data_IF_016799765526
#
_entry.id   IF_016799765526
#
_cell.length_a   1.000
_cell.length_b   1.000
_cell.length_c   1.000
_cell.angle_alpha   90.00
_cell.angle_beta   90.00
_cell.angle_gamma   90.00
#
_symmetry.space_group_name_H-M   'P 1'
#
loop_
_entity.id
_entity.type
_entity.pdbx_description
1 polymer ?
#
# COMPACT_ATOMS: atom_id res chain seq x y z
N UNK A 1 -17.62 -77.33 -4.49
CA UNK A 1 -18.73 -76.10 -5.52
C UNK A 1 -18.81 -75.16 -4.29
N UNK A 2 -18.65 -74.27 -5.63
CA UNK A 2 -19.38 -72.79 -4.68
C UNK A 2 -20.13 -72.70 -3.75
N UNK A 3 -20.13 -71.47 -3.33
CA UNK A 3 -21.07 -70.69 -2.24
C UNK A 3 -20.46 -69.40 -2.06
N UNK A 4 -20.75 -68.25 -2.44
CA UNK A 4 -20.14 -66.93 -1.91
C UNK A 4 -21.80 -66.62 -1.46
N UNK A 5 -21.48 -65.85 -1.03
CA UNK A 5 -22.79 -64.54 -0.93
C UNK A 5 -22.73 -63.71 0.88
N UNK A 6 -21.44 -62.61 -0.02
CA UNK A 6 -22.23 -60.85 0.63
C UNK A 6 -22.12 -60.26 2.13
N UNK A 7 -21.24 -59.88 2.28
CA UNK A 7 -21.37 -58.51 3.26
C UNK A 7 -21.53 -57.05 2.36
N UNK A 8 -22.54 -56.73 2.50
CA UNK A 8 -22.60 -55.02 1.84
C UNK A 8 -21.32 -54.23 2.39
N UNK A 9 -20.18 -53.61 2.12
CA UNK A 9 -20.03 -52.36 1.66
C UNK A 9 -20.89 -51.12 2.03
N UNK A 10 -21.62 -50.23 2.14
CA UNK A 10 -21.96 -49.26 2.15
C UNK A 10 -20.76 -47.91 2.06
N UNK A 11 -20.58 -47.74 0.90
CA UNK A 11 -19.69 -46.88 0.50
C UNK A 11 -20.04 -45.48 0.98
N UNK A 12 -19.49 -45.03 1.95
CA UNK A 12 -20.04 -43.98 2.18
C UNK A 12 -19.51 -42.79 1.46
N UNK A 13 -20.35 -42.40 0.48
CA UNK A 13 -19.46 -40.89 -0.27
C UNK A 13 -19.47 -39.73 0.48
N UNK A 14 -18.08 -39.50 0.85
CA UNK A 14 -18.50 -38.09 1.87
C UNK A 14 -18.31 -36.79 0.18
N UNK A 15 -19.59 -36.10 0.26
CA UNK A 15 -19.49 -34.92 -0.34
C UNK A 15 -18.47 -34.31 0.24
N UNK A 16 -17.55 -33.85 -0.15
CA UNK A 16 -16.65 -32.79 -0.34
C UNK A 16 -17.91 -31.29 -0.61
N UNK A 17 -18.36 -30.72 0.39
CA UNK A 17 -18.85 -29.39 -0.32
C UNK A 17 -17.96 -28.75 -0.69
N UNK A 18 -18.29 -28.40 -1.60
CA UNK A 18 -17.10 -26.93 -2.79
C UNK A 18 -17.64 -25.77 -2.37
N UNK A 19 -17.26 -25.54 -0.61
CA UNK A 19 -18.05 -24.04 -1.04
C UNK A 19 -17.68 -23.30 -2.18
N UNK A 20 -18.54 -22.67 -2.66
CA UNK A 20 -18.24 -21.41 -3.59
C UNK A 20 -17.01 -20.50 -3.13
N UNK A 21 -16.30 -20.61 -3.38
CA UNK A 21 -15.00 -19.74 -3.51
C UNK A 21 -15.51 -18.24 -3.66
N UNK A 22 -15.93 -17.50 -2.42
CA UNK A 22 -16.44 -15.84 -2.38
C UNK A 22 -15.43 -15.45 -3.31
N UNK A 23 -15.86 -14.45 -4.14
CA UNK A 23 -14.87 -13.39 -4.86
C UNK A 23 -14.22 -12.89 -4.26
N UNK A 24 -12.61 -13.41 -4.30
CA UNK A 24 -11.78 -12.67 -3.36
C UNK A 24 -11.78 -11.10 -3.54
N UNK A 25 -11.92 -10.67 -2.08
CA UNK A 25 -11.72 -8.71 -3.02
C UNK A 25 -10.69 -8.06 -1.70
N UNK A 26 -10.34 -6.89 -2.12
CA UNK A 26 -9.39 -6.11 -1.76
C UNK A 26 -9.57 -6.01 0.03
N UNK A 27 -8.76 -6.10 0.90
CA UNK A 27 -9.18 -6.01 2.53
C UNK A 27 -9.19 -4.86 2.40
N UNK A 28 -9.01 -3.82 1.92
CA UNK A 28 -9.13 -2.29 1.69
C UNK A 28 -10.78 -1.73 1.40
N UNK A 29 -11.22 -1.21 2.00
CA UNK A 29 -13.04 -0.79 2.05
C UNK A 29 -12.65 0.22 0.54
N UNK A 30 -14.36 0.72 0.55
CA UNK A 30 -14.88 1.76 0.22
C UNK A 30 -14.47 1.64 -1.38
N UNK A 31 -14.42 3.51 -1.58
CA UNK A 31 -13.25 3.71 -2.94
C UNK A 31 -12.09 3.39 -3.01
N UNK A 32 -11.47 2.61 -3.57
CA UNK A 32 -10.42 1.88 -3.70
C UNK A 32 -9.94 2.91 -5.16
N UNK A 33 -8.46 3.65 -5.56
CA UNK A 33 -7.09 3.57 -6.38
C UNK A 33 -7.17 2.16 -6.98
N UNK A 34 -7.22 1.42 -8.39
CA UNK A 34 -6.19 0.90 -8.31
C UNK A 34 -5.28 1.28 -9.39
N UNK A 35 -3.79 0.79 -8.85
CA UNK A 35 -2.59 1.51 -8.72
C UNK A 35 -1.73 0.03 -9.53
N UNK A 36 -1.01 0.17 -10.69
CA UNK A 36 -0.03 -0.43 -10.86
C UNK A 36 0.72 -0.82 -9.95
N UNK A 37 1.86 -1.63 -9.77
CA UNK A 37 2.78 -2.39 -9.01
C UNK A 37 4.00 -1.40 -9.64
N UNK A 38 4.15 -1.02 -10.66
CA UNK A 38 5.05 -0.47 -11.80
C UNK A 38 5.22 1.34 -11.26
N UNK A 39 4.22 1.89 -10.55
CA UNK A 39 3.74 2.96 -10.22
C UNK A 39 3.06 3.26 -9.55
N UNK A 40 3.27 3.60 -8.55
CA UNK A 40 2.16 3.76 -7.10
C UNK A 40 1.32 5.35 -8.14
N UNK A 41 1.96 6.12 -8.61
CA UNK A 41 1.04 7.73 -9.31
C UNK A 41 0.35 7.58 -10.43
N UNK A 42 -0.01 6.25 -10.93
CA UNK A 42 -0.68 5.73 -11.67
C UNK A 42 -2.39 5.26 -11.27
N UNK A 43 -3.26 5.14 -11.77
CA UNK A 43 -4.07 4.76 -11.96
C UNK A 43 -5.46 4.18 -13.12
N UNK A 44 -5.85 2.99 -12.71
CA UNK A 44 -7.23 2.48 -13.16
C UNK A 44 -8.15 3.73 -13.64
N UNK A 45 -8.48 4.06 -14.72
CA UNK A 45 -9.28 5.04 -14.89
C UNK A 45 -10.47 4.72 -16.11
N UNK A 46 -11.71 5.46 -15.40
CA UNK A 46 -12.94 5.19 -16.93
C UNK A 46 -12.48 6.61 -17.67
N UNK A 47 -12.43 6.31 -18.78
CA UNK A 47 -12.03 7.80 -19.81
C UNK A 47 -13.70 8.13 -19.67
N UNK A 48 -14.82 8.04 -19.79
CA UNK A 48 -15.82 8.82 -18.69
C UNK A 48 -17.12 7.74 -18.60
N UNK A 49 -18.03 8.26 -18.19
CA UNK A 49 -19.73 7.81 -17.77
C UNK A 49 -20.42 6.91 -18.62
N UNK A 50 -20.25 7.16 -19.61
CA UNK A 50 -20.65 6.60 -20.86
C UNK A 50 -20.55 4.30 -21.16
N UNK A 51 -21.28 3.84 -21.27
CA UNK A 51 -21.10 2.89 -22.01
C UNK A 51 -19.96 2.25 -22.81
N UNK A 52 -19.12 1.54 -23.00
CA UNK A 52 -18.13 1.56 -23.83
C UNK A 52 -16.92 2.67 -23.20
N UNK A 53 -17.02 2.97 -22.79
CA UNK A 53 -15.90 4.02 -22.46
C UNK A 53 -14.79 3.23 -22.31
N UNK A 54 -13.66 3.66 -21.99
CA UNK A 54 -12.67 2.82 -22.18
C UNK A 54 -11.70 3.19 -20.83
N UNK A 55 -11.42 1.73 -20.66
CA UNK A 55 -10.61 1.76 -19.17
C UNK A 55 -9.09 1.59 -19.34
N UNK A 56 -8.58 3.00 -18.66
CA UNK A 56 -6.83 3.53 -19.32
C UNK A 56 -6.20 3.65 -17.68
N UNK A 57 -4.92 3.34 -18.14
CA UNK A 57 -3.97 3.94 -16.98
C UNK A 57 -3.78 5.92 -17.20
N UNK A 58 -3.67 6.28 -15.94
CA UNK A 58 -3.76 7.99 -15.41
C UNK A 58 -3.24 8.15 -14.53
N UNK A 59 -2.27 9.38 -15.04
CA UNK A 59 -1.67 9.98 -13.06
C UNK A 59 -2.96 10.53 -12.31
N UNK A 60 -2.70 9.81 -11.16
CA UNK A 60 -3.97 9.53 -10.35
C UNK A 60 -4.26 10.94 -9.60
N UNK A 61 -5.67 11.50 -9.80
CA UNK A 61 -6.20 12.81 -9.47
C UNK A 61 -6.79 12.70 -8.25
N UNK A 62 -7.41 11.33 -8.13
CA UNK A 62 -9.13 11.33 -7.19
C UNK A 62 -10.36 11.36 -7.57
N UNK A 63 -10.20 12.00 -9.18
CA UNK A 63 -11.37 12.13 -9.81
C UNK A 63 -12.22 10.80 -9.90
N UNK A 64 -13.53 10.81 -9.77
CA UNK A 64 -14.53 9.86 -9.30
C UNK A 64 -14.56 8.83 -10.37
N UNK A 65 -13.78 8.97 -11.66
CA UNK A 65 -13.40 8.39 -12.77
C UNK A 65 -12.14 7.15 -12.65
N UNK A 66 -11.82 7.47 -11.61
CA UNK A 66 -10.45 6.58 -10.78
C UNK A 66 -10.75 5.69 -9.77
N UNK A 67 -12.28 5.86 -8.78
CA UNK A 67 -12.92 5.48 -7.98
C UNK A 67 -13.97 4.54 -7.96
N UNK A 68 -12.80 3.04 -7.35
CA UNK A 68 -13.31 1.47 -7.61
C UNK A 68 -13.73 0.88 -6.31
N UNK A 69 -14.76 0.32 -6.26
CA UNK A 69 -15.84 -0.60 -5.56
C UNK A 69 -15.79 -1.63 -5.73
N UNK A 70 -15.56 -2.90 -5.04
CA UNK A 70 -15.15 -4.02 -4.99
C UNK A 70 -16.56 -4.54 -4.54
N UNK A 71 -17.36 -5.58 -5.19
CA UNK A 71 -19.08 -5.68 -4.60
C UNK A 71 -19.12 -7.22 -5.20
N UNK A 72 -19.51 -8.09 -4.58
CA UNK A 72 -20.02 -9.72 -5.05
C UNK A 72 -19.35 -9.98 -6.63
N UNK A 73 -18.02 -9.96 -6.80
CA UNK A 73 -17.01 -10.15 -7.78
C UNK A 73 -17.13 -9.03 -8.96
N UNK A 74 -17.96 -7.80 -8.55
CA UNK A 74 -18.22 -6.52 -9.93
C UNK A 74 -16.95 -5.77 -9.09
N UNK A 75 -16.43 -4.71 -9.81
CA UNK A 75 -15.36 -4.12 -9.31
C UNK A 75 -16.26 -2.68 -10.66
N UNK A 76 -16.76 -1.82 -9.41
CA UNK A 76 -17.79 -0.49 -10.05
C UNK A 76 -16.98 0.83 -9.76
N UNK A 77 -17.40 1.88 -10.64
CA UNK A 77 -17.26 3.18 -10.83
C UNK A 77 -18.10 3.50 -11.24
N UNK A 78 -18.69 4.94 -10.83
CA UNK A 78 -19.52 6.03 -11.28
C UNK A 78 -21.07 5.11 -10.54
N UNK A 79 -20.77 4.23 -9.49
CA UNK A 79 -21.80 3.69 -8.43
C UNK A 79 -22.41 2.47 -9.38
N UNK A 80 -22.96 2.78 -11.13
CA UNK A 80 -23.21 1.79 -11.73
C UNK A 80 -22.71 1.09 -13.13
N UNK A 81 -21.31 1.23 -12.87
CA UNK A 81 -20.47 1.60 -13.89
C UNK A 81 -19.76 -0.14 -13.84
N UNK A 82 -19.35 -0.62 -14.52
CA UNK A 82 -18.84 -2.10 -13.86
C UNK A 82 -17.09 -2.03 -15.13
N UNK A 83 -16.39 -2.77 -14.64
CA UNK A 83 -15.15 -3.48 -15.24
C UNK A 83 -15.55 -4.34 -16.13
N UNK A 84 -15.59 -4.13 -17.24
CA UNK A 84 -15.96 -5.37 -18.28
C UNK A 84 -14.89 -5.44 -19.83
N UNK A 85 -15.25 -6.71 -20.03
CA UNK A 85 -14.16 -7.48 -20.54
C UNK A 85 -15.12 -6.99 -22.12
N UNK A 86 -14.68 -6.42 -22.83
CA UNK A 86 -15.22 -5.47 -24.13
C UNK A 86 -16.23 -7.11 -25.09
N UNK A 87 -17.53 -6.71 -24.95
CA UNK A 87 -17.58 -8.25 -26.26
C UNK A 87 -17.45 -9.45 -25.41
N UNK A 88 -16.98 -9.76 -24.17
CA UNK A 88 -16.77 -11.16 -23.86
C UNK A 88 -15.92 -11.84 -24.15
N UNK A 89 -14.96 -11.34 -25.13
CA UNK A 89 -13.85 -11.93 -25.63
C UNK A 89 -12.76 -12.62 -25.31
N UNK A 90 -12.84 -14.02 -25.02
CA UNK A 90 -11.49 -14.42 -24.12
C UNK A 90 -10.24 -14.62 -25.08
N UNK A 91 -9.51 -13.43 -25.37
CA UNK A 91 -8.32 -13.63 -26.42
C UNK A 91 -7.19 -12.52 -25.57
N UNK A 92 -5.91 -12.85 -25.43
CA UNK A 92 -5.02 -12.11 -25.05
C UNK A 92 -5.01 -10.99 -25.91
N UNK A 93 -5.27 -9.53 -25.14
CA UNK A 93 -4.91 -8.28 -26.27
C UNK A 93 -6.78 -7.84 -25.95
N UNK A 94 -7.45 -9.05 -25.35
CA UNK A 94 -9.05 -8.18 -25.43
C UNK A 94 -8.96 -6.67 -24.61
N UNK A 95 -9.23 -5.79 -24.89
CA UNK A 95 -9.26 -4.34 -24.72
C UNK A 95 -10.37 -4.48 -23.45
N UNK A 96 -10.69 -3.88 -22.53
CA UNK A 96 -10.96 -3.29 -21.19
C UNK A 96 -11.97 -2.05 -21.34
N UNK A 97 -13.44 -2.24 -21.14
CA UNK A 97 -14.34 -0.59 -21.09
C UNK A 97 -15.04 -0.75 -19.58
N UNK A 98 -15.91 0.30 -19.56
CA UNK A 98 -17.12 -0.07 -18.64
C UNK A 98 -18.28 -0.19 -18.96
N UNK A 99 -18.84 -1.32 -18.32
CA UNK A 99 -20.25 -0.99 -19.27
C UNK A 99 -21.33 -1.00 -18.10
N UNK A 100 -22.72 -0.58 -17.97
CA UNK A 100 -23.73 -0.89 -17.06
C UNK A 100 -23.50 -1.93 -16.30
N UNK A 101 -23.67 -1.79 -15.04
CA UNK A 101 -23.41 -3.30 -13.87
C UNK A 101 -24.81 -4.29 -14.47
N UNK A 102 -24.57 -5.70 -14.74
CA UNK A 102 -25.76 -6.33 -14.94
C UNK A 102 -25.55 -7.77 -13.92
N UNK A 103 -26.47 -7.98 -13.86
CA UNK A 103 -26.78 -9.17 -13.06
C UNK A 103 -26.20 -10.44 -14.08
N UNK A 104 -25.47 -11.61 -13.15
CA UNK A 104 -24.95 -12.34 -13.73
C UNK A 104 -24.30 -12.31 -15.27
N UNK A 105 -23.77 -11.03 -15.04
CA UNK A 105 -23.00 -10.90 -16.70
C UNK A 105 -21.31 -11.40 -16.23
N UNK A 106 -21.41 -12.72 -17.20
CA UNK A 106 -19.70 -12.77 -16.86
C UNK A 106 -18.46 -12.52 -17.25
N UNK A 107 -19.10 -11.54 -18.31
CA UNK A 107 -17.83 -10.36 -18.53
C UNK A 107 -17.74 -9.05 -17.58
N UNK A 108 -17.93 -9.11 -16.03
CA UNK A 108 -18.17 -8.35 -15.23
C UNK A 108 -17.65 -8.78 -13.75
N UNK A 109 -17.54 -10.09 -13.61
CA UNK A 109 -16.85 -10.46 -12.93
C UNK A 109 -15.66 -10.81 -12.63
N UNK A 110 -15.05 -10.40 -11.59
CA UNK A 110 -13.55 -10.25 -11.67
C UNK A 110 -13.42 -11.01 -9.95
N UNK A 111 -12.17 -11.65 -9.58
CA UNK A 111 -11.56 -12.61 -8.79
C UNK A 111 -10.38 -11.37 -7.95
N UNK A 112 -10.17 -10.52 -6.96
CA UNK A 112 -8.79 -9.95 -6.97
C UNK A 112 -8.13 -11.00 -5.58
N UNK A 113 -6.95 -11.70 -6.26
CA UNK A 113 -6.10 -11.85 -5.08
C UNK A 113 -5.37 -11.23 -4.29
N UNK A 114 -5.56 -11.26 -3.34
CA UNK A 114 -5.19 -10.33 -2.29
C UNK A 114 -3.67 -10.28 -1.32
N UNK A 115 -3.17 -11.71 -1.77
CA UNK A 115 -1.69 -12.15 -1.66
C UNK A 115 -0.93 -11.73 -3.03
N UNK A 116 -1.01 -11.56 -4.34
CA UNK A 116 -0.87 -11.24 -5.52
C UNK A 116 -0.97 -9.95 -5.62
N UNK A 117 -1.90 -9.76 -5.38
CA UNK A 117 -2.11 -8.30 -5.83
C UNK A 117 -2.82 -8.56 -7.35
N UNK A 118 -3.41 -9.22 -7.56
CA UNK A 118 -3.44 -9.42 -9.21
C UNK A 118 -5.32 -9.63 -9.39
N UNK A 119 -5.84 -8.77 -10.28
CA UNK A 119 -7.21 -8.29 -10.70
C UNK A 119 -7.65 -9.67 -11.85
N UNK A 120 -8.03 -10.90 -11.68
CA UNK A 120 -8.41 -11.47 -12.55
C UNK A 120 -10.19 -12.17 -13.03
N UNK A 121 -10.06 -12.06 -14.30
CA UNK A 121 -11.56 -12.53 -14.98
C UNK A 121 -12.08 -13.89 -14.60
N UNK A 122 -13.20 -13.85 -13.68
CA UNK A 122 -13.56 -14.95 -12.84
C UNK A 122 -13.62 -16.28 -13.66
N UNK A 123 -12.52 -17.25 -13.32
CA UNK A 123 -12.44 -18.50 -14.32
C UNK A 123 -12.15 -18.50 -15.90
N UNK A 124 -11.83 -17.89 -16.41
CA UNK A 124 -11.00 -17.39 -18.03
C UNK A 124 -9.80 -17.73 -17.60
N UNK A 125 -8.81 -17.51 -16.75
CA UNK A 125 -7.53 -17.18 -17.18
C UNK A 125 -6.74 -16.18 -17.16
N UNK A 126 -7.36 -15.18 -17.45
CA UNK A 126 -6.96 -13.91 -17.83
C UNK A 126 -7.14 -12.95 -16.54
N UNK A 127 -5.95 -11.73 -16.96
CA UNK A 127 -5.50 -11.15 -15.73
C UNK A 127 -5.89 -9.61 -16.60
N UNK A 128 -6.54 -8.58 -15.41
CA UNK A 128 -6.76 -7.20 -16.10
C UNK A 128 -4.73 -6.81 -16.15
N UNK A 129 -4.36 -6.35 -17.56
CA UNK A 129 -2.85 -6.10 -18.07
C UNK A 129 -2.67 -5.05 -18.31
N UNK A 130 -1.61 -4.45 -17.68
CA UNK A 130 -0.85 -2.79 -18.45
C UNK A 130 0.10 -2.99 -19.74
N UNK A 131 -0.61 -2.71 -20.96
CA UNK A 131 0.29 -3.63 -21.99
C UNK A 131 1.76 -2.98 -22.38
N UNK A 132 2.41 -3.83 -22.13
CA UNK A 132 3.79 -3.53 -22.25
C UNK A 132 4.43 -3.03 -21.13
N UNK A 133 3.56 -2.91 -19.52
CA UNK A 133 3.97 -2.06 -18.76
C UNK A 133 3.93 -0.38 -19.22
N UNK A 134 3.39 -0.33 -20.06
CA UNK A 134 3.41 1.10 -20.74
C UNK A 134 2.68 1.87 -19.43
N UNK A 135 3.50 3.29 -19.02
CA UNK A 135 2.91 4.25 -17.90
C UNK A 135 2.53 5.48 -18.37
N UNK A 136 2.39 5.51 -19.88
CA UNK A 136 1.97 6.72 -20.38
C UNK A 136 0.47 6.44 -20.39
N UNK A 137 0.10 8.39 -19.99
CA UNK A 137 -1.70 8.59 -19.80
C UNK A 137 -2.16 7.75 -21.09
N UNK A 138 -3.40 7.52 -21.00
CA UNK A 138 -4.01 6.95 -21.85
C UNK A 138 -4.05 5.41 -22.46
N UNK A 139 -2.72 4.86 -22.40
CA UNK A 139 -2.39 3.80 -22.55
C UNK A 139 -4.04 2.79 -22.16
N UNK A 140 -4.43 2.55 -22.98
CA UNK A 140 -5.66 1.12 -22.75
C UNK A 140 -5.02 -0.10 -22.61
N UNK A 141 -6.22 -0.52 -20.94
CA UNK A 141 -5.81 -1.83 -20.30
C UNK A 141 -6.29 -2.68 -21.08
N UNK A 142 -6.03 -4.11 -20.53
CA UNK A 142 -6.64 -5.30 -21.44
C UNK A 142 -6.58 -6.19 -20.63
N UNK A 143 -7.01 -7.22 -21.09
CA UNK A 143 -7.01 -8.61 -20.55
C UNK A 143 -5.93 -9.62 -21.08
N UNK A 144 -4.81 -10.33 -20.60
CA UNK A 144 -4.14 -11.39 -20.82
C UNK A 144 -3.64 -12.33 -19.79
N UNK A 145 -3.34 -13.20 -20.29
CA UNK A 145 -2.69 -14.68 -20.04
C UNK A 145 -1.95 -14.49 -18.59
N UNK A 146 -2.95 -14.91 -16.79
CA UNK A 146 -2.42 -14.76 -15.68
C UNK A 146 -0.59 -15.17 -15.53
N UNK A 147 0.05 -14.71 -15.22
CA UNK A 147 1.44 -14.67 -15.16
C UNK A 147 1.78 -14.49 -13.80
N UNK A 148 2.40 -14.93 -12.65
CA UNK A 148 2.73 -15.04 -11.61
C UNK A 148 4.24 -14.24 -11.72
N UNK A 149 4.94 -13.74 -12.66
CA UNK A 149 6.23 -13.12 -13.03
C UNK A 149 5.53 -11.85 -13.33
N UNK A 150 4.77 -11.89 -13.83
CA UNK A 150 3.95 -10.55 -14.79
C UNK A 150 3.80 -9.10 -13.69
N UNK A 151 4.44 -8.46 -14.28
CA UNK A 151 4.16 -6.99 -12.94
C UNK A 151 3.65 -6.02 -13.54
N UNK A 152 3.01 -6.29 -14.54
CA UNK A 152 1.85 -5.90 -15.77
C UNK A 152 0.50 -6.39 -15.35
N UNK A 153 0.75 -7.06 -14.14
CA UNK A 153 -1.07 -7.69 -13.92
C UNK A 153 -0.90 -7.27 -12.28
N UNK A 154 -0.23 -6.74 -11.81
CA UNK A 154 -0.01 -6.26 -10.44
C UNK A 154 -0.89 -5.09 -9.85
N UNK A 155 -2.17 -5.17 -9.53
CA UNK A 155 -2.30 -3.95 -8.81
C UNK A 155 -2.64 -3.53 -7.39
N UNK A 156 -1.99 -2.89 -7.25
CA UNK A 156 -2.25 -2.30 -5.58
C UNK A 156 -3.57 -1.74 -5.73
N UNK A 157 -4.14 -1.74 -4.29
CA UNK A 157 -5.28 -1.44 -4.14
C UNK A 157 -5.12 -0.16 -3.08
N UNK A 158 -5.87 0.91 -2.73
CA UNK A 158 -4.90 2.03 -1.74
C UNK A 158 -6.00 3.14 -1.95
N UNK A 159 -5.43 4.54 -1.33
CA UNK A 159 -6.30 5.62 -1.25
C UNK A 159 -5.33 7.16 -1.50
N UNK A 160 -5.84 7.66 -2.01
CA UNK A 160 -5.24 9.23 -1.77
C UNK A 160 -4.85 9.90 -0.28
N UNK A 161 -4.17 10.32 0.07
CA UNK A 161 -4.00 10.98 1.78
C UNK A 161 -5.13 11.92 1.77
N UNK A 162 -5.73 12.36 1.00
CA UNK A 162 -6.51 13.77 0.97
C UNK A 162 -7.81 13.36 0.81
N UNK A 163 -8.19 11.91 0.59
CA UNK A 163 -9.58 11.13 0.51
C UNK A 163 -9.33 10.13 1.67
N UNK A 164 -9.11 10.02 2.62
CA UNK A 164 -9.11 8.80 3.38
C UNK A 164 -10.41 8.40 3.77
N UNK A 165 -10.71 7.04 4.53
CA UNK A 165 -11.64 6.62 5.04
C UNK A 165 -11.28 6.64 6.26
N UNK A 166 -12.39 6.53 7.32
CA UNK A 166 -12.43 6.53 8.82
C UNK A 166 -11.74 5.27 9.60
N UNK A 167 -11.99 4.02 8.45
CA UNK A 167 -11.28 2.84 8.67
C UNK A 167 -10.89 2.35 7.14
N UNK A 168 -9.68 1.90 6.81
CA UNK A 168 -9.42 1.12 5.60
C UNK A 168 -9.73 0.01 5.80
N UNK A 169 -9.55 -0.75 6.87
CA UNK A 169 -9.77 -2.80 6.98
C UNK A 169 -10.93 -2.66 8.02
N UNK A 170 -11.49 -4.29 8.17
CA UNK A 170 -11.95 -4.37 8.94
C UNK A 170 -11.53 -5.14 10.31
N UNK A 171 -11.62 -4.60 11.85
CA UNK A 171 -11.04 -4.92 12.77
C UNK A 171 -9.61 -4.00 13.01
N UNK A 172 -9.99 -2.70 12.32
CA UNK A 172 -8.46 -2.06 12.71
C UNK A 172 -9.52 -0.94 13.97
N UNK A 173 -7.65 -0.72 14.38
CA UNK A 173 -8.35 -0.47 15.92
C UNK A 173 -9.13 1.07 16.00
N UNK A 174 -8.13 2.27 15.18
CA UNK A 174 -7.76 3.74 15.36
C UNK A 174 -8.39 4.07 13.92
N UNK A 175 -8.25 5.05 13.58
CA UNK A 175 -8.48 5.50 12.12
C UNK A 175 -7.48 6.14 11.23
N UNK A 176 -8.11 6.19 9.97
CA UNK A 176 -6.96 7.10 9.30
C UNK A 176 -6.99 8.42 8.81
N UNK A 177 -8.37 9.12 9.49
CA UNK A 177 -8.96 10.34 9.17
C UNK A 177 -8.26 11.08 10.46
N UNK A 178 -7.03 10.51 10.72
CA UNK A 178 -6.36 11.65 11.76
C UNK A 178 -6.61 13.04 12.38
N UNK A 179 -6.73 13.89 11.36
CA UNK A 179 -6.99 15.36 11.31
C UNK A 179 -6.05 16.10 11.41
N UNK A 180 -5.77 16.78 12.00
CA UNK A 180 -4.30 17.82 12.44
C UNK A 180 -3.54 18.17 13.65
N UNK A 181 -4.20 17.50 14.14
CA UNK A 181 -4.29 18.06 15.87
C UNK A 181 -3.40 16.57 16.59
N UNK A 182 -2.07 16.77 17.35
CA UNK A 182 -1.23 15.98 17.39
C UNK A 182 -1.14 15.47 18.68
N UNK A 183 -0.85 14.79 20.12
CA UNK A 183 -1.38 14.90 21.33
C UNK A 183 -1.51 13.29 21.79
N UNK A 184 -0.87 12.83 22.74
CA UNK A 184 -0.65 11.11 23.30
C UNK A 184 -1.71 10.55 23.18
N UNK A 185 -3.05 10.63 23.31
CA UNK A 185 -4.24 10.16 23.18
C UNK A 185 -4.55 9.98 21.77
N UNK A 186 -3.99 10.00 20.37
CA UNK A 186 -3.98 9.92 19.15
C UNK A 186 -4.03 8.35 18.75
N UNK A 187 -5.24 7.69 17.89
CA UNK A 187 -5.19 6.80 17.45
C UNK A 187 -5.20 6.82 16.07
N UNK A 188 -4.30 7.59 15.22
CA UNK A 188 -4.28 7.89 13.94
C UNK A 188 -3.28 5.93 13.58
N UNK A 189 -3.84 5.80 12.80
CA UNK A 189 -3.35 4.48 11.92
C UNK A 189 -2.88 5.02 10.41
N UNK A 190 -2.03 5.88 10.31
CA UNK A 190 -1.47 6.69 9.11
C UNK A 190 -0.12 7.14 9.50
N UNK A 191 0.82 6.52 8.63
CA UNK A 191 2.03 7.13 8.83
C UNK A 191 2.92 7.60 7.72
N UNK A 192 4.01 8.21 7.64
CA UNK A 192 4.54 8.88 6.39
C UNK A 192 6.53 8.69 6.74
N UNK A 193 7.03 8.78 5.56
CA UNK A 193 8.14 8.59 5.57
C UNK A 193 9.13 9.58 4.67
N UNK A 194 9.60 10.66 5.31
CA UNK A 194 10.27 11.48 4.06
C UNK A 194 11.39 12.20 4.08
N UNK A 195 11.99 11.74 5.61
CA UNK A 195 13.32 11.97 5.67
C UNK A 195 13.82 11.66 7.48
N UNK A 196 14.97 11.42 7.66
CA UNK A 196 15.66 11.72 9.10
C UNK A 196 14.59 12.09 10.22
N UNK A 197 13.95 14.02 9.31
CA UNK A 197 12.99 14.45 10.48
C UNK A 197 11.99 14.58 10.60
N UNK A 198 11.14 13.86 9.65
CA UNK A 198 9.84 14.14 9.13
C UNK A 198 9.63 12.58 8.83
N UNK A 199 9.42 11.93 9.80
CA UNK A 199 9.22 10.16 9.82
C UNK A 199 8.11 9.96 11.03
N UNK A 200 7.47 8.96 10.97
CA UNK A 200 6.37 8.14 11.92
C UNK A 200 7.15 6.87 12.12
N UNK A 201 6.52 5.70 13.35
CA UNK A 201 6.75 5.05 13.62
C UNK A 201 5.57 4.29 14.34
N UNK A 202 5.52 2.74 13.98
CA UNK A 202 4.56 2.10 14.30
C UNK A 202 4.72 2.04 15.94
N UNK A 203 3.73 1.52 17.23
CA UNK A 203 3.97 1.79 18.30
C UNK A 203 2.66 1.42 19.34
N UNK A 204 2.74 0.57 20.23
CA UNK A 204 1.29 0.70 20.90
C UNK A 204 0.81 1.97 21.95
N UNK A 205 -0.38 1.65 21.55
CA UNK A 205 -1.22 3.01 21.58
C UNK A 205 -1.61 2.78 23.40
N UNK A 206 -1.21 1.65 24.07
CA UNK A 206 -1.00 1.79 25.45
C UNK A 206 0.23 0.61 26.00
N UNK A 207 0.72 0.77 27.17
CA UNK A 207 1.58 0.01 27.43
C UNK A 207 1.58 -1.65 27.57
N UNK A 208 2.34 -1.75 26.50
CA UNK A 208 2.15 -3.17 25.83
C UNK A 208 3.45 -3.92 24.97
N UNK A 209 3.89 -5.05 24.85
CA UNK A 209 5.04 -5.64 23.70
C UNK A 209 4.24 -5.37 22.27
N UNK A 210 5.23 -4.86 21.99
CA UNK A 210 4.78 -5.07 19.86
C UNK A 210 4.44 -6.25 19.97
N UNK A 211 4.60 -7.50 20.05
CA UNK A 211 4.02 -8.92 19.74
C UNK A 211 2.18 -8.54 19.92
N UNK A 212 2.20 -8.18 21.25
CA UNK A 212 0.76 -8.22 21.90
C UNK A 212 0.13 -6.92 21.21
N UNK A 213 0.40 -6.25 20.42
CA UNK A 213 -0.13 -5.28 20.66
C UNK A 213 -0.20 -4.35 18.66
N UNK A 214 0.96 -5.82 17.76
CA UNK A 214 1.07 -5.26 16.26
C UNK A 214 -0.15 -4.84 15.56
N UNK A 215 -1.27 -5.78 15.91
CA UNK A 215 -2.68 -4.77 14.94
C UNK A 215 -3.25 -3.66 15.25
N UNK A 216 -3.25 -3.37 17.08
CA UNK A 216 -3.77 -2.15 17.47
C UNK A 216 -2.60 -0.89 17.15
N UNK A 217 -1.49 -1.45 16.62
CA UNK A 217 -0.44 0.19 16.84
C UNK A 217 -0.88 1.07 16.03
N UNK A 218 -0.30 2.42 16.95
CA UNK A 218 -1.05 3.95 16.40
C UNK A 218 0.14 4.73 15.99
N UNK A 219 0.48 5.36 14.79
CA UNK A 219 1.37 6.36 14.72
C UNK A 219 2.15 7.21 15.70
N UNK A 220 3.23 7.23 15.48
CA UNK A 220 4.10 7.82 16.49
C UNK A 220 4.85 9.13 15.13
N UNK A 221 4.74 10.48 14.86
CA UNK A 221 5.93 11.23 14.15
C UNK A 221 6.44 11.96 15.64
N UNK A 222 7.75 12.74 14.10
CA UNK A 222 8.54 13.84 14.58
C UNK A 222 8.18 14.95 14.17
N UNK A 223 6.91 14.97 13.54
CA UNK A 223 6.01 16.10 13.03
C UNK A 223 4.57 16.16 13.99
N UNK A 224 4.64 17.08 14.58
CA UNK A 224 3.16 17.57 15.18
C UNK A 224 2.20 18.08 13.94
N UNK A 225 0.78 18.04 13.95
CA UNK A 225 0.43 18.63 12.78
C UNK A 225 -0.47 17.05 11.84
N UNK A 226 -0.22 15.96 12.20
CA UNK A 226 -0.07 14.70 11.28
C UNK A 226 -1.76 13.90 12.25
N UNK A 227 -2.10 14.60 13.29
CA UNK A 227 -3.60 13.71 13.56
C UNK A 227 -2.78 12.46 14.52
N UNK A 228 -1.45 12.31 14.77
CA UNK A 228 -1.12 11.14 15.39
C UNK A 228 -0.34 11.40 16.57
N UNK A 229 0.06 10.53 16.94
CA UNK A 229 1.37 10.43 18.21
C UNK A 229 1.99 11.49 18.31
N UNK A 230 3.17 12.33 18.91
CA UNK A 230 4.45 12.82 18.86
C UNK A 230 5.22 11.51 19.27
N UNK A 231 6.72 11.67 18.94
CA UNK A 231 7.72 11.04 19.29
C UNK A 231 8.08 12.13 20.27
N UNK A 232 8.05 11.24 21.73
CA UNK A 232 8.68 12.11 22.68
C UNK A 232 10.21 12.62 22.69
N UNK A 233 10.17 13.47 23.50
CA UNK A 233 11.86 14.57 22.80
C UNK A 233 12.97 13.55 23.85
N UNK A 234 14.17 13.57 23.15
CA UNK A 234 14.99 12.92 24.02
C UNK A 234 14.75 10.84 23.59
N UNK A 235 13.98 10.80 23.06
CA UNK A 235 14.02 9.23 22.95
C UNK A 235 15.02 8.55 21.32
N UNK A 236 14.74 9.47 20.23
CA UNK A 236 15.58 9.34 19.62
C UNK A 236 17.10 9.10 19.61
N UNK A 237 18.19 8.62 19.51
CA UNK A 237 19.41 8.76 19.87
C UNK A 237 19.93 8.40 18.63
N UNK A 238 19.79 8.10 17.46
CA UNK A 238 20.47 8.09 16.51
C UNK A 238 19.57 7.68 15.21
N UNK A 239 19.66 8.65 14.07
CA UNK A 239 18.58 8.70 12.81
C UNK A 239 18.73 8.17 11.60
N UNK A 240 19.14 7.76 10.83
CA UNK A 240 20.01 7.40 9.40
C UNK A 240 18.59 7.44 8.87
N UNK A 241 18.15 8.09 7.67
CA UNK A 241 17.60 8.47 6.52
C UNK A 241 18.40 7.76 5.38
N UNK A 242 17.84 6.92 4.19
CA UNK A 242 18.09 6.60 3.10
C UNK A 242 17.14 6.61 1.44
N UNK A 243 17.19 7.30 0.87
CA UNK A 243 16.37 7.23 -0.34
C UNK A 243 17.37 6.40 -1.16
N UNK A 244 16.34 5.28 -2.19
CA UNK A 244 17.21 4.81 -2.67
C UNK A 244 16.36 5.04 -4.89
N UNK A 245 16.44 4.29 -5.76
CA UNK A 245 15.86 3.91 -6.41
C UNK A 245 14.79 3.58 -6.07
N UNK A 246 14.79 2.32 -5.42
CA UNK A 246 13.22 1.38 -4.78
C UNK A 246 12.83 1.62 -3.57
N UNK A 247 13.01 1.89 -2.95
CA UNK A 247 12.31 2.22 -1.85
C UNK A 247 13.25 3.52 -0.55
N UNK A 248 12.29 4.27 0.58
CA UNK A 248 13.12 4.84 1.21
C UNK A 248 12.85 4.09 2.62
N UNK A 249 14.46 4.50 3.25
CA UNK A 249 13.98 4.03 4.51
C UNK A 249 14.78 4.60 5.85
N UNK A 250 14.14 4.28 6.79
CA UNK A 250 14.73 4.90 8.24
C UNK A 250 15.20 3.88 9.59
N UNK A 251 16.14 3.89 9.99
CA UNK A 251 16.86 3.31 10.94
C UNK A 251 17.59 3.89 11.96
N UNK A 252 17.23 3.54 13.17
CA UNK A 252 18.54 3.78 14.46
C UNK A 252 17.84 3.25 15.79
N UNK A 253 18.34 4.06 16.84
CA UNK A 253 18.71 3.49 18.03
C UNK A 253 17.91 4.67 18.99
N UNK A 254 17.14 4.36 20.08
CA UNK A 254 16.48 5.02 21.26
C UNK A 254 16.09 4.78 22.18
N UNK A 255 15.32 5.19 23.31
CA UNK A 255 15.00 4.91 24.79
C UNK A 255 13.07 4.89 23.92
N UNK A 256 12.72 3.88 23.25
CA UNK A 256 11.83 3.56 23.08
C UNK A 256 10.82 3.49 24.08
N UNK A 257 11.10 3.04 25.14
CA UNK A 257 9.83 2.91 26.73
C UNK A 257 9.05 3.96 26.64
N UNK A 258 9.49 5.00 25.90
CA UNK A 258 8.81 6.00 26.01
C UNK A 258 7.65 6.30 25.33
N UNK A 259 7.39 5.80 24.33
CA UNK A 259 6.52 4.89 22.98
C UNK A 259 5.64 4.07 23.69
N UNK A 260 5.32 3.57 24.93
CA UNK A 260 4.67 2.37 25.48
C UNK A 260 5.39 0.83 25.03
N UNK A 261 6.52 0.96 24.59
CA UNK A 261 7.05 -0.56 24.27
C UNK A 261 7.81 -0.61 26.46
N UNK A 262 7.45 -2.01 26.80
CA UNK A 262 8.41 -1.97 28.08
C UNK A 262 9.45 -2.42 27.94
N UNK A 263 10.30 -1.77 28.82
CA UNK A 263 11.92 -2.40 28.75
C UNK A 263 12.31 -3.56 28.89
N UNK A 264 13.20 -4.27 28.15
CA UNK A 264 13.06 -5.61 27.34
C UNK A 264 12.82 -6.33 26.73
N UNK A 265 11.67 -5.49 25.93
CA UNK A 265 10.96 -6.05 24.72
C UNK A 265 11.81 -5.99 23.95
N UNK A 266 11.96 -7.34 22.71
CA UNK A 266 13.08 -7.69 22.10
C UNK A 266 12.30 -7.03 20.68
N UNK A 267 11.08 -7.08 20.62
CA UNK A 267 10.38 -5.76 19.24
C UNK A 267 9.70 -7.02 18.58
N UNK A 268 9.31 -6.70 17.63
CA UNK A 268 8.40 -7.29 16.57
C UNK A 268 8.29 -6.52 14.77
N UNK A 269 8.18 -7.27 13.88
CA UNK A 269 7.67 -7.04 12.70
C UNK A 269 6.07 -6.46 12.84
N UNK A 270 6.27 -5.58 12.07
CA UNK A 270 4.81 -4.59 11.89
C UNK A 270 5.18 -4.26 10.08
N UNK A 271 4.12 -4.85 9.33
CA UNK A 271 3.63 -4.32 8.09
C UNK A 271 2.27 -4.67 7.54
N UNK A 272 2.18 -4.07 6.24
CA UNK A 272 1.24 -4.30 5.46
C UNK A 272 0.45 -5.42 5.03
N UNK A 273 0.92 -6.37 5.70
CA UNK A 273 0.15 -7.98 5.34
C UNK A 273 1.13 -9.14 6.38
N UNK A 274 -0.39 -9.51 7.55
CA UNK A 274 0.04 -10.32 8.57
C UNK A 274 -0.48 -11.54 8.01
N UNK A 275 -0.77 -12.25 8.84
CA UNK A 275 -0.90 -13.93 8.31
C UNK A 275 -2.76 -14.19 8.07
N UNK A 276 -3.32 -13.30 8.48
CA UNK A 276 -5.10 -13.21 7.61
C UNK A 276 -4.90 -12.73 6.55
N UNK A 277 -3.86 -11.10 5.70
CA UNK A 277 -3.91 -10.66 4.52
C UNK A 277 -4.31 -9.01 5.16
N UNK A 278 -4.62 -8.89 6.40
CA UNK A 278 -4.80 -7.79 6.80
C UNK A 278 -3.53 -7.03 7.28
N UNK A 279 -3.25 -5.85 7.45
CA UNK A 279 -1.61 -5.02 8.32
C UNK A 279 -1.60 -5.40 9.64
N UNK A 280 -0.49 -5.19 9.81
CA UNK A 280 -0.02 -5.10 11.42
C UNK A 280 1.06 -3.87 11.49
N UNK A 281 -0.08 -2.21 12.03
CA UNK A 281 -1.27 -2.49 12.12
C UNK A 281 -2.33 -2.89 11.27
N UNK A 282 -3.47 -3.09 11.47
CA UNK A 282 -4.73 -3.78 10.96
C UNK A 282 -5.16 -2.18 10.12
N UNK A 283 -5.38 -1.83 9.30
CA UNK A 283 -5.82 -0.72 8.46
C UNK A 283 -4.38 0.42 8.14
N UNK A 284 -3.25 0.03 8.62
CA UNK A 284 -1.93 0.85 8.69
C UNK A 284 -1.52 1.34 7.50
N UNK A 285 -1.66 2.67 7.21
CA UNK A 285 -1.53 3.52 6.04
C UNK A 285 -0.08 4.00 5.70
N UNK A 286 0.68 3.84 4.68
CA UNK A 286 2.16 4.59 4.52
C UNK A 286 1.93 5.25 3.37
N UNK A 287 2.39 6.90 4.27
CA UNK A 287 3.10 7.99 2.88
C UNK A 287 3.94 8.15 2.77
N UNK A 288 4.51 8.79 1.87
CA UNK A 288 5.47 9.93 1.87
C UNK A 288 5.77 9.90 0.08
N UNK A 289 6.51 11.63 0.27
CA UNK A 289 7.01 12.65 -0.89
C UNK A 289 8.18 12.08 -1.94
N UNK A 290 9.06 11.05 -1.41
CA UNK A 290 10.24 10.80 -1.79
C UNK A 290 10.42 10.63 -3.18
N UNK A 291 8.84 9.79 -3.58
CA UNK A 291 8.49 9.19 -5.06
C UNK A 291 7.56 10.09 -5.91
N UNK A 292 6.83 10.76 -5.18
CA UNK A 292 5.77 11.53 -5.58
C UNK A 292 5.41 12.54 -4.10
N UNK A 293 4.43 13.14 -4.79
CA UNK A 293 3.79 13.91 -3.63
C UNK A 293 2.23 12.97 -3.13
N UNK A 294 2.60 12.99 -1.62
CA UNK A 294 2.03 12.49 -0.62
C UNK A 294 1.67 11.09 -1.43
N UNK A 295 2.69 10.15 -2.17
CA UNK A 295 2.13 8.99 -2.62
C UNK A 295 1.76 7.89 -1.44
N UNK A 296 1.28 7.17 -1.55
CA UNK A 296 0.93 5.94 -0.86
C UNK A 296 1.87 4.76 -1.54
N UNK A 297 2.83 4.22 -0.11
CA UNK A 297 3.51 3.12 -0.22
C UNK A 297 3.04 1.92 -0.10
N UNK A 298 2.81 0.88 -0.94
CA UNK A 298 1.69 -0.19 -0.52
C UNK A 298 2.44 -1.41 -0.09
N UNK A 299 3.77 -1.61 -0.64
CA UNK A 299 4.32 -2.40 0.05
C UNK A 299 6.03 -1.90 1.01
N UNK A 300 5.69 -2.44 2.30
CA UNK A 300 6.46 -1.65 3.63
C UNK A 300 6.89 -2.79 4.76
N UNK A 301 7.69 -2.42 5.65
CA UNK A 301 8.13 -3.38 6.61
C UNK A 301 8.77 -2.57 7.50
N UNK A 302 8.84 -2.47 9.03
CA UNK A 302 9.10 -2.02 10.25
C UNK A 302 9.22 -3.02 11.28
N UNK A 303 10.66 -2.71 12.15
CA UNK A 303 10.60 -2.95 13.18
C UNK A 303 10.81 -2.73 14.52
N UNK A 304 10.66 -2.34 15.61
CA UNK A 304 10.79 -1.47 16.53
C UNK A 304 10.64 -2.20 17.55
N UNK A 305 12.11 -2.19 18.90
CA UNK A 305 12.25 -3.00 20.32
C UNK A 305 12.08 -1.65 20.98
N UNK A 306 12.37 -1.67 22.12
CA UNK A 306 12.34 -0.61 23.15
C UNK A 306 13.49 0.02 23.10
N UNK A 307 14.50 -0.38 22.22
CA UNK A 307 16.27 0.33 21.87
C UNK A 307 16.44 0.51 20.26
N UNK A 308 15.75 -0.14 19.47
CA UNK A 308 15.98 -0.01 17.92
C UNK A 308 15.05 -0.01 17.17
N UNK A 309 14.72 0.52 16.04
CA UNK A 309 13.87 0.73 15.09
C UNK A 309 14.14 1.01 13.68
N UNK A 310 13.64 0.30 12.60
CA UNK A 310 13.80 0.44 10.80
C UNK A 310 12.68 0.11 10.32
N UNK A 311 12.40 1.14 9.24
CA UNK A 311 11.44 1.40 8.75
C UNK A 311 11.60 1.51 7.30
N UNK A 312 11.34 0.45 6.50
CA UNK A 312 11.36 0.30 5.27
C UNK A 312 9.80 0.17 4.31
N UNK A 313 9.68 1.30 3.26
CA UNK A 313 8.76 1.64 2.68
C UNK A 313 9.48 1.57 0.80
N UNK A 314 8.72 0.55 0.23
CA UNK A 314 9.15 0.14 -1.16
C UNK A 314 7.91 1.06 -2.20
N UNK A 315 8.60 0.84 -3.45
CA UNK A 315 8.08 0.99 -4.66
C UNK A 315 8.20 0.54 -5.63
N UNK A 316 7.61 0.24 -6.95
CA UNK A 316 7.99 -0.17 -7.91
C UNK A 316 7.93 -1.58 -8.41
N UNK A 317 8.66 -2.32 -9.16
CA UNK A 317 8.29 -3.96 -9.26
C UNK A 317 8.94 -4.55 -8.68
N UNK A 318 9.91 -4.05 -7.76
CA UNK A 318 10.71 -4.80 -6.54
C UNK A 318 10.37 -4.79 -5.19
N UNK A 319 9.02 -3.83 -5.10
CA UNK A 319 8.81 -3.81 -3.63
C UNK A 319 8.41 -4.82 -3.01
N UNK A 320 7.62 -5.21 -3.07
CA UNK A 320 7.23 -7.19 -2.18
C UNK A 320 8.80 -7.73 -1.85
N UNK A 321 9.32 -7.78 -2.69
CA UNK A 321 10.89 -8.29 -2.38
C UNK A 321 11.94 -7.78 -1.75
N UNK A 322 11.98 -6.42 -1.76
CA UNK A 322 12.52 -5.27 -0.95
C UNK A 322 12.25 -4.95 0.09
N UNK A 323 10.88 -5.04 0.88
CA UNK A 323 9.67 -4.78 1.93
C UNK A 323 8.98 -6.04 1.90
N UNK A 324 9.93 -7.11 2.16
CA UNK A 324 8.83 -8.58 2.18
C UNK A 324 9.14 -8.75 4.04
N UNK A 325 7.58 -9.58 4.29
CA UNK A 325 6.85 -9.38 5.37
C UNK A 325 6.93 -10.95 6.00
N UNK A 326 7.93 -11.52 5.73
CA UNK A 326 8.04 -13.27 6.02
C UNK A 326 9.17 -13.35 6.95
N UNK A 327 9.63 -12.60 7.49
CA UNK A 327 11.17 -12.98 8.27
C UNK A 327 11.09 -12.21 9.62
N UNK A 328 9.88 -12.35 10.28
CA UNK A 328 9.06 -11.74 11.33
C UNK A 328 10.21 -11.86 12.55
N UNK A 329 11.14 -12.30 12.72
CA UNK A 329 12.07 -13.04 13.96
C UNK A 329 13.18 -12.55 13.32
N UNK A 330 13.45 -11.93 12.60
CA UNK A 330 14.71 -11.85 11.64
C UNK A 330 15.81 -10.41 12.38
N UNK A 331 14.71 -9.25 12.68
CA UNK A 331 14.96 -7.78 13.58
C UNK A 331 15.25 -7.07 12.64
N UNK A 332 15.77 -5.59 12.77
CA UNK A 332 16.47 -4.71 11.90
C UNK A 332 17.80 -4.98 11.60
N UNK A 333 18.49 -5.42 12.17
CA UNK A 333 19.88 -5.82 11.71
C UNK A 333 19.99 -6.61 10.13
N UNK A 334 19.11 -7.43 9.99
CA UNK A 334 19.11 -8.90 9.44
C UNK A 334 18.16 -8.68 8.00
N UNK A 335 16.99 -7.58 8.42
CA UNK A 335 16.15 -7.50 7.01
C UNK A 335 16.57 -6.27 6.35
N UNK A 336 16.18 -4.91 7.36
CA UNK A 336 17.12 -3.89 7.13
C UNK A 336 18.68 -2.90 7.31
N UNK A 337 19.59 -4.25 6.80
CA UNK A 337 21.09 -3.67 7.01
C UNK A 337 21.34 -2.17 6.65
N UNK A 338 21.97 -0.80 7.69
CA UNK A 338 22.38 0.01 7.68
C UNK A 338 23.06 0.82 8.44
N UNK A 339 23.15 1.89 8.70
CA UNK A 339 23.62 2.83 10.09
C UNK A 339 22.57 2.57 10.88
N UNK A 340 22.81 2.32 11.85
CA UNK A 340 22.33 2.60 13.59
C UNK A 340 22.88 3.32 14.44
N UNK A 341 24.50 4.12 14.25
CA UNK A 341 24.76 4.15 15.18
C UNK A 341 24.43 5.76 15.95
N UNK A 342 24.48 5.82 16.99
CA UNK A 342 23.94 6.87 17.97
C UNK A 342 24.56 8.05 18.10
N UNK A 343 24.10 8.74 18.30
CA UNK A 343 24.75 9.91 17.85
C UNK A 343 24.86 10.39 16.67
N UNK A 344 24.38 9.68 15.41
CA UNK A 344 24.13 10.09 14.33
C UNK A 344 22.96 10.55 13.52
N UNK A 345 22.67 11.72 13.11
CA UNK A 345 20.96 12.15 12.65
C UNK A 345 21.38 12.80 10.87
N UNK A 346 21.04 11.72 9.90
CA UNK A 346 21.64 12.09 8.73
C UNK A 346 20.48 11.80 7.64
N UNK A 347 20.49 12.66 6.42
CA UNK A 347 19.94 12.24 5.20
C UNK A 347 20.71 12.10 4.18
N UNK A 348 20.65 10.60 3.89
CA UNK A 348 21.35 10.05 2.55
C UNK A 348 20.67 9.75 1.30
N UNK A 349 21.56 9.66 0.48
CA UNK A 349 20.82 8.54 -0.75
C UNK A 349 22.23 7.42 -0.76
N UNK A 350 20.90 6.37 -1.43
CA UNK A 350 22.06 5.01 -1.35
C UNK A 350 21.14 4.41 -2.93
N UNK A 351 22.54 3.16 -2.78
CA UNK A 351 22.42 2.02 -3.66
C UNK A 351 20.88 1.24 -2.95
N UNK A 352 20.38 0.64 -3.78
CA UNK A 352 18.98 -0.02 -3.44
C UNK A 352 19.41 -1.79 -3.26
N UNK A 353 19.13 -2.27 -1.88
CA UNK A 353 19.65 -3.52 -1.25
C UNK A 353 19.31 -4.84 -2.14
N UNK A 354 19.99 -6.08 -1.21
CA UNK A 354 19.50 -7.05 -2.20
C UNK A 354 18.25 -7.54 -1.40
N UNK A 355 17.17 -8.15 -2.13
CA UNK A 355 16.04 -8.95 -1.62
C UNK A 355 15.73 -9.69 -0.14
N UNK A 356 15.47 -9.64 0.49
CA UNK A 356 15.20 -10.29 1.59
C UNK A 356 15.19 -11.13 1.55
N UNK A 357 16.36 -12.28 2.22
CA UNK A 357 16.57 -13.82 2.17
C UNK A 357 16.58 -14.21 1.12
N UNK A 358 17.35 -13.19 -0.24
CA UNK A 358 17.58 -13.82 -1.34
C UNK A 358 19.14 -14.06 -1.70
N UNK A 359 19.83 -15.20 -1.82
CA UNK A 359 21.72 -15.07 -1.78
C UNK A 359 21.69 -16.22 -2.98
N UNK A 360 22.57 -15.34 -4.01
CA UNK A 360 22.36 -15.69 -5.34
C UNK A 360 21.35 -16.30 -6.13
N UNK A 361 21.35 -17.39 -6.27
CA UNK A 361 19.54 -18.10 -6.86
C UNK A 361 18.98 -18.80 -6.04
N UNK A 362 19.25 -18.68 -4.90
CA UNK A 362 18.55 -19.41 -3.68
C UNK A 362 17.56 -18.44 -2.83
N UNK A 363 16.68 -19.06 -2.39
CA UNK A 363 15.64 -18.29 -1.54
C UNK A 363 15.72 -18.79 0.05
N UNK A 364 16.57 -18.05 0.94
CA UNK A 364 16.10 -19.13 2.41
C UNK A 364 14.74 -18.37 3.00
N UNK A 365 14.35 -19.25 3.93
CA UNK A 365 13.27 -18.78 4.73
C UNK A 365 13.44 -18.88 5.75
N UNK A 366 12.55 -18.35 6.70
CA UNK A 366 12.87 -18.10 7.85
C UNK A 366 12.20 -19.48 8.99
N UNK A 367 13.36 -19.89 9.73
CA UNK A 367 13.39 -21.40 10.54
C UNK A 367 14.00 -22.48 9.62
N UNK A 368 14.61 -22.10 8.55
CA UNK A 368 15.77 -22.98 8.29
C UNK A 368 16.90 -22.95 8.26
N UNK A 369 17.40 -24.04 8.22
CA UNK A 369 19.04 -23.66 8.96
C UNK A 369 20.22 -24.76 7.51
N UNK A 370 21.53 -24.15 7.63
CA UNK A 370 21.57 -22.95 9.07
C UNK A 370 21.57 -21.74 8.17
N UNK A 371 20.42 -20.86 9.41
CA UNK A 371 20.65 -19.28 9.62
C UNK A 371 21.57 -18.65 8.25
N UNK A 372 21.14 -17.95 7.35
CA UNK A 372 22.63 -17.45 6.78
C UNK A 372 22.73 -16.08 7.26
N UNK A 373 23.88 -15.13 7.22
CA UNK A 373 24.24 -13.72 7.65
C UNK A 373 23.58 -12.88 6.82
N UNK A 374 23.32 -11.70 7.90
CA UNK A 374 22.65 -10.60 6.61
C UNK A 374 23.17 -10.03 5.86
N UNK A 375 22.27 -9.55 4.81
CA UNK A 375 23.41 -9.37 3.60
C UNK A 375 23.93 -7.89 4.61
N UNK A 376 24.95 -7.67 3.61
CA UNK A 376 25.99 -6.11 3.54
C UNK A 376 25.02 -4.97 3.47
N UNK A 377 25.14 -3.97 4.52
CA UNK A 377 24.64 -2.94 4.39
C UNK A 377 24.74 -2.24 2.92
N UNK A 378 23.52 -1.72 2.02
CA UNK A 378 24.18 -0.84 0.80
C UNK A 378 24.62 0.19 0.69
N UNK A 379 25.77 0.81 0.40
CA UNK A 379 26.06 2.19 0.16
C UNK A 379 24.92 2.66 0.27
N UNK A 380 25.74 4.05 1.44
CA UNK A 380 25.33 5.45 1.07
C UNK A 380 26.37 6.58 0.82
N UNK A 381 25.62 7.27 0.47
CA UNK A 381 26.43 8.47 0.14
C UNK A 381 25.68 9.83 0.29
N UNK A 382 26.35 10.96 -0.49
CA UNK A 382 25.59 12.11 -0.40
C UNK A 382 24.95 12.57 1.39
N UNK A 383 25.32 12.04 2.47
CA UNK A 383 24.88 12.37 3.77
C UNK A 383 24.88 13.56 4.29
N UNK A 384 23.63 14.05 4.37
CA UNK A 384 23.63 15.46 5.06
C UNK A 384 23.43 15.37 6.40
N UNK A 385 24.12 15.43 7.31
CA UNK A 385 23.76 15.42 8.76
C UNK A 385 22.69 16.49 8.99
N UNK A 386 21.64 16.58 9.93
CA UNK A 386 20.74 16.76 10.59
C UNK A 386 20.74 17.13 12.37
N UNK A 387 20.25 18.38 12.58
CA UNK A 387 20.45 18.49 14.44
C UNK A 387 19.80 17.11 14.43
N UNK A 388 19.53 16.98 15.87
CA UNK A 388 18.73 16.10 16.73
C UNK A 388 17.73 16.25 16.63
N UNK A 389 17.07 14.63 16.34
CA UNK A 389 16.09 15.01 16.23
C UNK A 389 14.72 15.15 16.69
N UNK A 390 13.96 15.98 17.20
CA UNK A 390 12.60 16.16 18.41
C UNK A 390 11.78 16.66 17.18
N UNK A 391 10.49 16.67 18.39
CA UNK A 391 9.12 17.21 18.04
C UNK A 391 8.85 18.30 17.01
N UNK A 392 8.51 18.89 15.89
CA UNK A 392 8.50 19.81 15.25
C UNK A 392 7.41 20.11 14.81
N UNK A 393 6.35 21.40 14.71
CA UNK A 393 5.58 21.20 13.65
C UNK A 393 5.25 21.10 12.19
N UNK A 394 4.77 20.48 11.91
CA UNK A 394 4.85 20.76 10.04
C UNK A 394 4.56 22.19 9.62
N UNK A 395 5.99 22.45 8.95
CA UNK A 395 5.49 23.97 8.07
C UNK A 395 4.62 23.77 7.09
N UNK A 396 4.19 25.01 7.00
CA UNK A 396 3.28 25.39 6.33
C UNK A 396 3.80 25.40 4.38
N UNK A 397 3.17 25.03 3.49
CA UNK A 397 3.62 24.73 2.59
C UNK A 397 4.30 25.94 1.85
N UNK A 398 5.56 25.60 1.29
CA UNK A 398 6.47 26.76 0.60
C UNK A 398 7.86 27.07 1.16
N UNK A 399 7.99 26.45 2.68
CA UNK A 399 9.26 26.81 3.34
C UNK A 399 10.13 25.40 3.36
N UNK A 400 9.99 24.54 2.96
CA UNK A 400 10.41 23.28 3.43
C UNK A 400 10.89 22.61 1.72
N UNK A 401 10.22 23.13 0.54
CA UNK A 401 10.35 23.06 -0.40
C UNK A 401 9.50 21.50 -1.19
N UNK A 402 8.53 20.93 0.24
CA UNK A 402 7.76 20.16 -0.36
C UNK A 402 6.15 20.11 -0.34
N UNK A 403 5.54 19.46 -1.36
CA UNK A 403 4.17 19.58 -1.68
C UNK A 403 3.06 19.05 -0.22
N UNK A 404 3.14 20.09 0.50
CA UNK A 404 2.16 19.58 1.48
C UNK A 404 0.46 20.22 1.39
N UNK A 405 -0.54 19.56 1.23
CA UNK A 405 -2.22 19.47 1.34
C UNK A 405 -2.81 20.35 0.89
N UNK A 406 -3.26 20.45 -0.37
CA UNK A 406 -4.11 21.74 -0.84
C UNK A 406 -5.06 22.23 0.22
N UNK A 407 -5.64 22.97 1.06
CA UNK A 407 -6.22 23.68 0.87
C UNK A 407 -6.93 24.76 -0.14
N UNK A 408 -8.16 24.10 -0.34
CA UNK A 408 -9.10 25.15 -1.73
C UNK A 408 -8.96 26.49 -0.70
N UNK A 409 -8.30 27.72 -0.90
CA UNK A 409 -9.20 28.87 -0.58
C UNK A 409 -10.38 28.92 -1.14
N UNK A 410 -11.29 28.77 -0.32
CA UNK A 410 -12.34 29.59 -1.01
C UNK A 410 -12.54 30.60 -0.85
N UNK A 411 -12.06 31.65 -1.90
CA UNK A 411 -11.59 33.15 -1.91
C UNK A 411 -13.29 33.47 -1.84
N UNK A 412 -13.91 33.98 -1.67
CA UNK A 412 -15.29 35.13 -1.09
C UNK A 412 -15.05 35.85 -1.70
N UNK A 413 -14.72 35.97 -3.14
CA UNK A 413 -14.87 37.57 -3.85
C UNK A 413 -15.58 37.61 -5.05
N UNK A 414 -16.93 38.44 -4.96
CA UNK A 414 -17.90 37.85 -6.22
C UNK A 414 -17.22 38.11 -7.36
N UNK A 415 -18.61 38.28 -8.14
CA UNK A 415 -18.58 37.10 -9.89
C UNK A 415 -17.71 38.57 -10.14
N UNK A 416 -16.50 38.34 -11.72
CA UNK A 416 -16.20 38.99 -12.56
C UNK A 416 -16.02 37.63 -13.73
N UNK A 417 -16.79 37.51 -15.40
CA UNK A 417 -16.91 36.29 -15.70
C UNK A 417 -15.41 36.58 -16.78
N UNK A 418 -15.15 35.22 -16.80
CA UNK A 418 -13.60 35.08 -17.38
C UNK A 418 -13.87 33.93 -18.25
N UNK A 419 -14.56 33.78 -18.92
CA UNK A 419 -14.99 33.04 -20.67
C UNK A 419 -13.63 32.33 -21.41
N UNK A 420 -12.73 31.11 -20.63
CA UNK A 420 -12.35 30.56 -21.52
C UNK A 420 -12.73 29.81 -23.00
N UNK A 421 -12.55 30.43 -23.84
CA UNK A 421 -13.30 29.98 -25.36
C UNK A 421 -12.08 28.17 -25.50
N UNK A 422 -12.31 27.25 -25.57
CA UNK A 422 -12.30 26.14 -26.09
C UNK A 422 -12.05 26.20 -28.01
N UNK A 423 -10.92 26.46 -28.39
CA UNK A 423 -10.89 25.88 -29.67
C UNK A 423 -11.81 24.33 -30.29
N UNK A 424 -12.90 24.34 -30.60
CA UNK A 424 -13.82 23.36 -30.99
C UNK A 424 -14.91 23.37 -31.12
N UNK A 425 -15.80 23.97 -30.27
CA UNK A 425 -17.32 23.94 -29.92
C UNK A 425 -18.45 24.41 -30.64
N UNK A 426 -18.94 24.52 -31.25
CA UNK A 426 -19.97 25.25 -32.14
C UNK A 426 -21.28 25.42 -31.15
N UNK A 427 -21.85 26.61 -30.95
CA UNK A 427 -22.65 26.89 -30.22
C UNK A 427 -24.26 26.46 -30.58
N UNK A 428 -24.98 26.10 -29.33
CA UNK A 428 -26.47 25.37 -29.43
C UNK A 428 -27.16 26.96 -30.62
N UNK A 429 -28.49 26.22 -30.97
CA UNK A 429 -29.02 27.35 -31.71
C UNK A 429 -30.04 27.87 -30.24
N UNK A 430 -30.24 29.54 -30.84
CA UNK A 430 -31.06 30.09 -29.62
C UNK A 430 -32.82 30.20 -30.02
N UNK A 431 -32.86 29.70 -28.80
CA UNK A 431 -34.87 30.03 -28.63
C UNK A 431 -34.80 30.22 -26.85
#
# INVERSE_FOLDING_TARGET
>A
MLGNKFVGLVAVAALLAVTPASAQVPEFKGQLLLQPALSNNKCLTAASDSNGAAVVIQTCTGAASQKWTFTGGTVKVFSNKCLDVTDGVNKDGQKLQIWTCASNNANQQWYYNKWDNNLSWTGKGKCVDLPDGNLSDGNRLQIWGCWNKNTNQIWDTGYRTDALPDKSQDGQYGTNKCGTTSDQSKNCQTAFINSASDFCLWAPPWKATIGDSEREAVAWCTKSGRGTRTIPQGTLKGVHFVKTPDYVQITGTGDFTKMNIPAGDSGGELDNRGADGKGNPIGGLVFGNSFGSNLQYHEWTSFISDKEFCFRACVGPKAKSLCNHIYDVMGCWWNMPANYNAGVYEDCVGDSAQPMGVYGTSTWYQGQNPTPAAHPAPKSSSCKPVPSVSVSPLRRRGEDGAPGFAKRHIDSRGPHPVTVAFPGATPPPQA
#
